data_IF_933271899391
#
_entry.id   IF_933271899391
#
_cell.length_a   1.000
_cell.length_b   1.000
_cell.length_c   1.000
_cell.angle_alpha   90.00
_cell.angle_beta   90.00
_cell.angle_gamma   90.00
#
_symmetry.space_group_name_H-M   'P 1'
#
loop_
_entity.id
_entity.type
_entity.pdbx_description
1 polymer ?
#
# COMPACT_ATOMS: atom_id res chain seq x y z
N UNK A 1 50.55 18.62 -43.06
CA UNK A 1 50.75 17.60 -42.50
C UNK A 1 51.14 17.78 -41.32
N UNK A 2 50.71 18.26 -40.42
CA UNK A 2 49.72 18.68 -39.15
C UNK A 2 50.49 17.74 -37.70
N UNK A 3 51.64 18.17 -37.00
CA UNK A 3 51.91 18.08 -35.35
C UNK A 3 50.95 17.06 -34.68
N UNK A 4 51.82 16.01 -34.23
CA UNK A 4 51.69 15.05 -33.04
C UNK A 4 51.32 15.81 -31.72
N UNK A 5 49.86 15.61 -31.15
CA UNK A 5 49.60 16.08 -29.39
C UNK A 5 49.81 14.63 -28.96
N UNK A 6 50.47 14.41 -28.30
CA UNK A 6 50.66 13.10 -27.18
C UNK A 6 50.12 14.12 -25.56
N UNK A 7 48.81 13.18 -25.48
CA UNK A 7 48.18 13.62 -23.96
C UNK A 7 49.00 12.39 -23.16
N UNK A 8 49.84 13.52 -22.26
CA UNK A 8 50.14 13.07 -21.01
C UNK A 8 49.21 12.58 -19.85
N UNK A 9 48.91 11.81 -19.29
CA UNK A 9 47.91 11.51 -18.34
C UNK A 9 48.86 11.66 -16.83
N UNK A 10 49.13 12.41 -16.08
CA UNK A 10 49.83 12.53 -14.81
C UNK A 10 48.42 12.26 -13.78
N UNK A 11 48.97 11.21 -13.04
CA UNK A 11 48.28 10.52 -11.65
C UNK A 11 48.99 10.99 -10.42
N UNK A 12 48.87 12.00 -9.74
CA UNK A 12 48.76 12.23 -8.56
C UNK A 12 47.76 11.36 -7.47
N UNK A 13 48.33 10.45 -6.67
CA UNK A 13 48.96 10.61 -5.13
C UNK A 13 47.99 11.21 -4.16
N UNK A 14 47.35 10.06 -3.70
CA UNK A 14 46.10 10.67 -2.75
C UNK A 14 46.67 8.90 -1.34
N UNK A 15 48.05 9.51 -0.54
CA UNK A 15 48.13 8.61 0.44
C UNK A 15 47.29 9.12 1.39
N UNK A 16 46.55 7.78 2.33
CA UNK A 16 45.78 7.91 3.65
C UNK A 16 46.55 6.75 4.71
N UNK A 17 47.06 7.29 5.57
CA UNK A 17 47.94 6.81 6.59
C UNK A 17 47.02 6.65 7.42
N UNK A 18 46.93 4.98 7.89
CA UNK A 18 46.40 4.49 9.19
C UNK A 18 47.31 5.19 10.93
N UNK A 19 46.51 5.64 11.70
CA UNK A 19 47.11 6.14 12.27
C UNK A 19 46.54 5.36 14.09
N UNK A 20 47.18 4.37 14.37
CA UNK A 20 47.08 3.75 15.45
C UNK A 20 47.20 4.75 16.70
N UNK A 21 46.82 4.75 17.99
CA UNK A 21 47.46 4.98 19.19
C UNK A 21 46.56 4.08 20.16
N UNK A 22 47.91 3.63 21.48
CA UNK A 22 47.42 2.70 21.98
C UNK A 22 47.20 3.03 23.93
N UNK A 23 46.75 1.75 24.21
CA UNK A 23 46.94 1.28 25.65
C UNK A 23 46.76 2.20 27.17
N UNK A 24 46.46 1.87 28.12
CA UNK A 24 46.64 1.67 29.50
C UNK A 24 46.04 2.20 30.00
N UNK A 25 44.89 2.19 31.35
CA UNK A 25 44.89 1.06 32.64
C UNK A 25 44.29 1.49 33.88
N UNK A 26 43.86 0.66 34.68
CA UNK A 26 43.77 0.95 36.02
C UNK A 26 42.02 1.59 36.32
N UNK A 27 41.75 0.51 37.66
CA UNK A 27 41.74 -0.28 38.73
C UNK A 27 40.56 -0.37 38.77
N UNK A 28 40.21 -2.08 38.89
CA UNK A 28 40.51 -2.75 40.13
C UNK A 28 39.66 -2.39 40.98
N UNK A 29 38.96 -3.28 42.56
CA UNK A 29 38.26 -3.58 43.61
C UNK A 29 36.55 -3.22 43.74
N UNK A 30 35.89 -3.95 43.94
CA UNK A 30 35.93 -5.09 45.17
C UNK A 30 34.21 -5.97 44.69
N UNK A 31 34.31 -7.16 44.33
CA UNK A 31 34.69 -8.29 45.53
C UNK A 31 33.61 -8.30 46.29
N UNK A 32 32.93 -9.56 46.45
CA UNK A 32 31.71 -10.11 47.94
C UNK A 32 30.13 -9.54 47.78
N UNK A 33 29.59 -10.62 47.51
CA UNK A 33 29.36 -11.95 48.21
C UNK A 33 28.19 -12.64 47.84
N UNK A 34 28.03 -13.84 47.09
CA UNK A 34 27.04 -14.68 47.13
C UNK A 34 25.86 -15.25 48.75
N UNK A 35 25.06 -14.99 48.60
CA UNK A 35 23.93 -16.00 48.78
C UNK A 35 22.23 -15.81 48.52
N UNK A 36 22.14 -17.18 48.02
CA UNK A 36 21.65 -18.22 48.29
C UNK A 36 19.94 -17.90 48.17
N UNK A 37 19.47 -18.86 47.57
CA UNK A 37 18.24 -19.81 47.40
C UNK A 37 16.78 -19.35 47.37
N UNK A 38 16.57 -19.09 46.38
CA UNK A 38 15.02 -19.98 46.40
C UNK A 38 14.23 -20.50 47.42
N UNK A 39 12.68 -20.81 47.64
CA UNK A 39 11.98 -21.10 48.12
C UNK A 39 10.57 -20.77 47.62
N UNK A 40 10.04 -22.16 48.01
CA UNK A 40 8.61 -21.97 46.92
C UNK A 40 7.73 -21.40 47.81
N UNK A 41 6.20 -21.08 47.60
CA UNK A 41 5.20 -21.17 47.62
C UNK A 41 4.27 -20.87 46.87
N UNK A 42 3.49 -22.08 46.75
CA UNK A 42 1.94 -22.38 46.30
C UNK A 42 1.50 -22.44 47.49
N UNK A 43 -0.10 -21.59 47.42
CA UNK A 43 -0.98 -23.03 48.10
C UNK A 43 -2.46 -22.77 47.10
N UNK A 44 -3.06 -23.53 46.51
CA UNK A 44 -4.16 -24.36 46.73
C UNK A 44 -5.43 -23.45 46.03
N UNK A 45 -5.75 -24.31 45.20
CA UNK A 45 -7.27 -24.89 44.72
C UNK A 45 -8.27 -24.85 46.01
N UNK A 46 -9.03 -23.73 45.81
CA UNK A 46 -10.52 -24.23 46.17
C UNK A 46 -11.91 -24.48 44.97
N UNK A 47 -12.23 -25.72 45.23
CA UNK A 47 -13.41 -26.40 44.54
C UNK A 47 -14.31 -25.66 45.87
N UNK A 48 -15.44 -24.62 45.13
CA UNK A 48 -16.78 -24.91 45.82
C UNK A 48 -18.00 -24.98 44.51
N UNK A 49 -18.39 -26.32 44.51
CA UNK A 49 -19.86 -26.87 44.07
C UNK A 49 -20.82 -26.48 44.97
N UNK A 50 -21.76 -25.68 44.37
CA UNK A 50 -22.93 -25.95 44.80
C UNK A 50 -23.94 -25.28 43.56
N UNK A 51 -24.63 -26.32 43.01
CA UNK A 51 -25.73 -26.07 42.68
C UNK A 51 -26.84 -24.76 42.90
N UNK A 52 -27.07 -24.41 41.60
CA UNK A 52 -28.63 -23.22 42.35
C UNK A 52 -29.40 -23.52 40.82
N UNK A 53 -30.66 -23.66 40.92
CA UNK A 53 -31.36 -23.82 40.05
C UNK A 53 -31.77 -22.73 39.13
N UNK A 54 -31.99 -22.77 38.05
CA UNK A 54 -32.90 -21.96 36.90
C UNK A 54 -34.06 -21.36 37.22
N UNK A 55 -34.76 -20.07 37.05
CA UNK A 55 -36.29 -19.41 36.46
C UNK A 55 -35.69 -19.02 35.08
N UNK A 56 -36.76 -19.99 33.79
CA UNK A 56 -36.47 -19.61 33.09
C UNK A 56 -37.37 -18.26 32.40
N UNK A 57 -36.68 -17.59 31.57
CA UNK A 57 -37.21 -15.78 30.53
C UNK A 57 -36.72 -16.37 29.34
N UNK A 58 -37.82 -16.40 29.08
CA UNK A 58 -37.70 -16.56 27.20
C UNK A 58 -37.73 -14.88 26.33
N UNK A 59 -36.00 -15.06 26.06
CA UNK A 59 -35.85 -14.65 24.87
C UNK A 59 -36.21 -14.93 23.02
N UNK A 60 -37.31 -14.82 22.41
CA UNK A 60 -37.10 -15.13 21.01
C UNK A 60 -36.67 -13.95 20.34
N UNK A 61 -35.65 -14.26 19.34
CA UNK A 61 -35.62 -13.77 17.92
C UNK A 61 -34.26 -14.19 17.39
N UNK A 62 -34.62 -15.84 16.33
CA UNK A 62 -33.73 -15.25 15.10
C UNK A 62 -32.36 -15.36 14.97
N UNK A 63 -31.65 -16.42 14.77
CA UNK A 63 -30.30 -16.60 14.44
C UNK A 63 -30.18 -18.29 14.31
N UNK A 64 -30.24 -18.78 13.28
CA UNK A 64 -29.72 -19.94 12.72
C UNK A 64 -30.17 -20.33 11.10
N UNK A 65 -30.37 -20.21 10.01
CA UNK A 65 -30.35 -21.26 9.10
C UNK A 65 -29.50 -22.44 9.17
N UNK A 66 -30.39 -23.46 9.61
CA UNK A 66 -29.57 -24.72 9.60
C UNK A 66 -29.40 -25.59 8.25
N UNK A 67 -27.75 -26.24 8.42
CA UNK A 67 -27.75 -27.22 7.06
C UNK A 67 -29.09 -28.37 7.28
N UNK A 68 -29.72 -27.87 6.63
CA UNK A 68 -30.92 -29.28 6.02
C UNK A 68 -30.02 -30.59 5.65
N UNK A 69 -29.66 -31.70 6.10
CA UNK A 69 -29.77 -33.15 5.62
C UNK A 69 -30.92 -33.35 4.54
N UNK A 70 -30.92 -32.80 3.04
CA UNK A 70 -31.96 -33.22 2.55
C UNK A 70 -31.81 -35.06 1.96
N UNK A 71 -32.93 -35.40 2.15
CA UNK A 71 -33.24 -37.34 1.88
C UNK A 71 -32.96 -37.24 0.09
N UNK A 72 -32.19 -38.54 0.35
CA UNK A 72 -31.57 -39.71 -0.56
C UNK A 72 -33.12 -39.69 -1.43
N UNK A 73 -33.31 -39.85 -2.15
CA UNK A 73 -34.08 -40.18 -3.49
C UNK A 73 -33.95 -40.21 -4.83
N UNK A 74 -33.75 -41.51 -5.36
CA UNK A 74 -33.69 -41.81 -6.76
C UNK A 74 -32.38 -41.22 -7.41
N UNK A 75 -30.62 -41.69 -7.40
CA UNK A 75 -30.11 -41.68 -8.84
C UNK A 75 -30.61 -43.12 -9.39
N UNK A 76 -30.32 -42.28 -10.74
CA UNK A 76 -31.01 -43.54 -12.11
C UNK A 76 -29.49 -43.36 -12.51
N UNK A 77 -28.64 -44.57 -12.10
CA UNK A 77 -27.55 -45.14 -12.67
C UNK A 77 -27.32 -45.21 -13.89
N UNK A 78 -27.14 -44.40 -14.98
CA UNK A 78 -26.65 -44.77 -16.13
C UNK A 78 -25.14 -44.40 -16.22
N UNK A 79 -24.58 -45.97 -16.35
CA UNK A 79 -22.76 -45.98 -16.63
C UNK A 79 -22.88 -45.44 -17.94
N UNK A 80 -21.83 -44.73 -17.79
CA UNK A 80 -20.61 -44.62 -19.27
C UNK A 80 -19.40 -45.20 -19.17
N UNK A 81 -19.46 -46.61 -19.02
CA UNK A 81 -18.29 -47.10 -19.13
C UNK A 81 -17.84 -47.60 -20.68
N UNK A 82 -17.47 -46.09 -21.78
CA UNK A 82 -16.92 -46.25 -22.71
C UNK A 82 -15.79 -45.68 -22.94
N UNK A 83 -14.55 -46.25 -22.32
CA UNK A 83 -13.14 -45.73 -22.87
C UNK A 83 -12.59 -45.25 -24.51
N UNK A 84 -13.46 -43.88 -24.38
CA UNK A 84 -13.20 -43.28 -25.62
C UNK A 84 -11.87 -42.45 -25.36
N UNK A 85 -10.94 -43.33 -25.98
CA UNK A 85 -9.16 -42.50 -26.22
C UNK A 85 -9.84 -41.14 -27.53
N UNK A 86 -9.70 -40.00 -27.32
CA UNK A 86 -9.93 -38.96 -28.06
C UNK A 86 -10.84 -37.82 -26.67
N UNK A 87 -9.94 -37.05 -25.96
CA UNK A 87 -10.87 -35.78 -25.20
C UNK A 87 -11.59 -35.20 -26.02
N UNK A 88 -13.16 -35.35 -26.23
CA UNK A 88 -13.89 -35.14 -26.81
C UNK A 88 -14.61 -33.66 -25.69
N UNK A 89 -13.51 -32.46 -25.89
CA UNK A 89 -14.25 -31.16 -25.17
C UNK A 89 -15.90 -31.28 -25.04
N UNK A 90 -16.34 -30.77 -24.08
CA UNK A 90 -17.89 -30.88 -24.17
C UNK A 90 -18.10 -29.17 -24.50
N UNK A 91 -18.83 -29.21 -25.63
CA UNK A 91 -19.21 -27.50 -26.44
C UNK A 91 -18.89 -26.85 -25.23
N UNK A 92 -18.21 -25.60 -24.86
CA UNK A 92 -18.26 -24.78 -23.90
C UNK A 92 -19.63 -24.43 -23.97
N UNK A 93 -20.73 -23.95 -24.41
CA UNK A 93 -22.20 -23.47 -24.04
C UNK A 93 -22.61 -25.01 -22.96
N UNK A 94 -22.17 -25.29 -22.29
CA UNK A 94 -22.91 -26.42 -21.04
C UNK A 94 -22.11 -25.88 -19.55
N UNK A 95 -21.56 -24.59 -19.70
CA UNK A 95 -20.94 -23.98 -18.58
C UNK A 95 -21.94 -23.28 -17.64
N UNK A 96 -21.45 -23.70 -16.39
CA UNK A 96 -22.85 -22.84 -15.60
C UNK A 96 -22.26 -21.22 -15.65
N UNK A 97 -23.35 -19.95 -15.59
CA UNK A 97 -23.10 -18.72 -15.87
C UNK A 97 -21.74 -18.37 -15.11
N UNK A 98 -21.67 -18.98 -13.22
CA UNK A 98 -21.33 -18.50 -12.57
C UNK A 98 -19.75 -18.95 -12.44
N UNK A 99 -19.57 -20.25 -13.47
CA UNK A 99 -18.46 -21.11 -13.53
C UNK A 99 -17.74 -21.12 -14.97
N UNK A 100 -17.81 -20.11 -15.82
CA UNK A 100 -17.01 -20.32 -17.09
C UNK A 100 -15.79 -20.96 -16.86
N UNK A 101 -15.59 -21.89 -18.22
CA UNK A 101 -14.26 -22.06 -18.43
C UNK A 101 -13.00 -21.59 -18.52
N UNK A 102 -12.04 -22.06 -17.60
CA UNK A 102 -11.08 -21.22 -17.02
C UNK A 102 -9.83 -22.27 -17.35
N UNK A 103 -8.49 -21.03 -17.43
CA UNK A 103 -6.99 -22.21 -17.49
C UNK A 103 -6.99 -22.91 -16.29
N UNK A 104 -7.36 -22.50 -15.47
CA UNK A 104 -7.05 -23.05 -13.85
C UNK A 104 -8.24 -23.22 -13.04
N UNK A 105 -7.86 -24.66 -12.52
CA UNK A 105 -9.08 -24.98 -11.58
C UNK A 105 -9.90 -24.01 -10.79
N UNK A 106 -11.10 -23.17 -10.76
CA UNK A 106 -11.70 -22.55 -10.21
C UNK A 106 -11.63 -22.36 -8.59
N UNK A 107 -12.05 -23.81 -7.82
CA UNK A 107 -12.06 -24.09 -6.63
C UNK A 107 -11.15 -23.78 -5.67
N UNK A 108 -9.67 -23.42 -6.15
CA UNK A 108 -8.41 -23.70 -5.70
C UNK A 108 -8.38 -22.28 -5.11
N UNK A 109 -8.00 -22.11 -3.68
CA UNK A 109 -7.50 -20.83 -3.04
C UNK A 109 -6.49 -19.88 -4.00
N UNK A 110 -5.45 -20.22 -4.82
CA UNK A 110 -4.94 -19.71 -6.17
C UNK A 110 -5.26 -18.90 -6.30
N UNK A 111 -6.70 -19.38 -7.68
CA UNK A 111 -7.39 -18.84 -8.36
C UNK A 111 -8.31 -17.65 -7.82
N UNK A 112 -8.76 -18.14 -6.74
CA UNK A 112 -9.81 -17.07 -6.09
C UNK A 112 -8.68 -16.16 -5.22
N UNK A 113 -7.37 -15.88 -5.03
CA UNK A 113 -6.31 -15.04 -4.48
C UNK A 113 -6.65 -14.18 -5.75
N UNK A 114 -6.36 -14.60 -7.00
CA UNK A 114 -6.06 -13.87 -8.25
C UNK A 114 -7.07 -13.20 -8.67
N UNK A 115 -7.97 -13.43 -8.28
CA UNK A 115 -9.22 -12.88 -9.06
C UNK A 115 -9.61 -11.82 -7.16
N UNK A 116 -9.36 -11.74 -6.57
CA UNK A 116 -9.24 -11.02 -5.39
C UNK A 116 -8.22 -9.61 -5.72
N UNK A 117 -7.26 -10.05 -5.83
CA UNK A 117 -6.05 -9.13 -5.73
C UNK A 117 -5.92 -8.44 -7.75
N UNK A 118 -6.58 -8.95 -8.88
CA UNK A 118 -7.69 -8.19 -9.83
C UNK A 118 -8.21 -7.53 -9.66
N UNK A 119 -8.75 -8.11 -9.13
CA UNK A 119 -10.22 -6.65 -8.66
C UNK A 119 -9.96 -5.56 -7.64
N UNK A 120 -8.75 -6.06 -6.85
CA UNK A 120 -8.81 -4.74 -5.47
C UNK A 120 -7.31 -4.10 -6.66
N UNK A 121 -6.56 -4.48 -7.18
CA UNK A 121 -5.30 -3.20 -8.29
C UNK A 121 -6.21 -2.83 -8.92
N UNK A 122 -7.54 -3.26 -9.50
CA UNK A 122 -8.22 -2.30 -10.37
C UNK A 122 -9.24 -1.23 -9.54
N UNK A 123 -9.82 -1.47 -8.94
CA UNK A 123 -10.39 -0.60 -7.96
C UNK A 123 -9.67 0.61 -6.90
N UNK A 124 -8.66 -0.46 -5.96
CA UNK A 124 -8.00 0.78 -5.47
C UNK A 124 -7.23 1.38 -6.32
N UNK A 125 -7.03 3.17 -5.76
CA UNK A 125 -5.71 3.89 -6.61
C UNK A 125 -4.58 3.72 -6.04
N UNK A 126 -5.14 3.67 -4.47
CA UNK A 126 -3.64 3.39 -4.09
C UNK A 126 -3.29 2.13 -2.69
N UNK A 127 -2.18 1.81 -3.07
CA UNK A 127 -1.99 0.65 -2.70
C UNK A 127 -0.27 1.31 -1.64
N UNK A 128 -0.15 0.75 -0.16
CA UNK A 128 1.41 0.89 0.18
C UNK A 128 1.86 -0.64 0.42
N UNK A 129 2.95 -0.46 -0.04
CA UNK A 129 3.44 -2.09 0.52
C UNK A 129 4.70 -2.31 1.44
N UNK A 130 4.32 -3.04 2.56
CA UNK A 130 5.23 -3.36 3.97
C UNK A 130 5.52 -4.36 3.99
N UNK A 131 7.05 -4.67 3.95
CA UNK A 131 7.82 -5.57 4.49
C UNK A 131 7.77 -6.39 5.69
N UNK A 132 6.73 -7.18 6.00
CA UNK A 132 6.79 -7.53 7.30
C UNK A 132 7.40 -8.89 8.08
N UNK A 133 8.19 -8.72 8.90
CA UNK A 133 9.04 -10.04 9.67
C UNK A 133 8.28 -10.71 10.78
N UNK A 134 7.91 -11.89 10.88
CA UNK A 134 7.54 -12.67 11.66
C UNK A 134 6.63 -12.26 12.65
N UNK A 135 5.34 -11.51 12.58
CA UNK A 135 4.62 -10.34 13.03
C UNK A 135 4.13 -11.38 13.47
N UNK A 136 3.66 -11.24 15.34
CA UNK A 136 2.46 -12.33 15.74
C UNK A 136 1.19 -11.82 15.56
N UNK A 137 -0.02 -12.67 15.97
CA UNK A 137 -1.48 -11.90 15.87
C UNK A 137 -1.55 -10.86 16.64
N UNK A 138 -1.32 -10.98 18.17
CA UNK A 138 -1.22 -9.85 18.79
C UNK A 138 -0.74 -8.64 18.01
N UNK A 139 0.72 -8.62 17.87
CA UNK A 139 1.29 -7.59 17.41
C UNK A 139 0.07 -6.92 16.28
N UNK A 140 -0.08 -7.45 14.96
CA UNK A 140 -1.23 -7.37 14.11
C UNK A 140 -2.26 -6.58 14.61
N UNK A 141 -3.20 -7.33 15.40
CA UNK A 141 -4.00 -6.21 16.71
C UNK A 141 -3.40 -5.07 16.90
N UNK A 142 -2.84 -5.30 17.57
CA UNK A 142 -1.56 -3.41 17.87
C UNK A 142 -1.86 -2.73 16.92
N UNK A 143 -0.98 -3.25 15.79
CA UNK A 143 -1.05 -2.11 14.95
C UNK A 143 -2.28 -1.57 14.08
N UNK A 144 -3.20 -2.58 13.70
CA UNK A 144 -4.45 -2.39 13.17
C UNK A 144 -5.59 -1.65 14.03
N UNK A 145 -5.26 -1.72 15.31
CA UNK A 145 -6.21 -0.80 16.37
C UNK A 145 -5.70 0.41 16.30
N UNK A 146 -4.74 0.67 16.52
CA UNK A 146 -3.93 1.78 15.98
C UNK A 146 -3.88 2.78 14.78
N UNK A 147 -3.77 2.29 13.73
CA UNK A 147 -4.29 2.36 12.19
C UNK A 147 -5.55 2.38 11.97
N UNK A 148 -6.97 2.19 12.58
CA UNK A 148 -8.39 2.42 12.74
C UNK A 148 -8.26 4.13 13.94
N UNK A 149 -7.76 3.68 15.19
CA UNK A 149 -7.61 5.24 15.60
C UNK A 149 -7.22 6.14 15.02
N UNK A 150 -5.86 6.14 14.03
CA UNK A 150 -5.26 7.26 13.29
C UNK A 150 -6.19 8.07 12.00
N UNK A 151 -6.62 6.20 11.63
CA UNK A 151 -7.89 7.24 10.15
C UNK A 151 -9.00 7.47 10.47
N UNK A 152 -9.55 7.35 11.99
CA UNK A 152 -10.65 8.02 12.11
C UNK A 152 -11.17 9.34 12.99
N UNK A 153 -9.54 9.34 13.39
CA UNK A 153 -9.44 11.08 14.03
C UNK A 153 -9.24 12.29 12.79
N UNK A 154 -9.01 10.90 11.32
CA UNK A 154 -8.82 12.56 10.10
C UNK A 154 -10.47 13.26 10.26
N UNK A 155 -10.84 14.42 10.31
CA UNK A 155 -12.05 14.62 9.34
C UNK A 155 -12.38 14.41 8.52
N UNK A 156 -13.52 13.80 7.94
CA UNK A 156 -14.33 13.34 6.90
C UNK A 156 -14.03 14.82 5.52
N UNK A 157 -13.61 14.30 4.63
CA UNK A 157 -13.74 15.54 3.44
C UNK A 157 -14.53 16.15 3.69
N UNK A 158 -14.77 17.92 4.00
CA UNK A 158 -16.43 18.20 4.15
C UNK A 158 -16.93 17.70 2.68
N UNK A 159 -18.24 17.98 2.96
CA UNK A 159 -19.50 17.67 1.71
C UNK A 159 -19.29 18.36 1.28
N UNK A 160 -18.98 18.37 -0.24
CA UNK A 160 -19.19 19.24 -1.69
C UNK A 160 -20.52 19.69 -1.79
N UNK A 161 -21.38 20.06 -1.81
CA UNK A 161 -22.66 20.38 -1.52
C UNK A 161 -23.08 19.38 -2.06
N UNK A 162 -24.08 18.33 -1.80
CA UNK A 162 -24.95 17.36 -2.68
C UNK A 162 -24.04 15.80 -2.86
N UNK A 163 -22.99 15.62 -1.86
CA UNK A 163 -22.52 13.88 -1.86
C UNK A 163 -22.45 14.00 -0.53
N UNK A 164 -23.46 12.47 -0.13
CA UNK A 164 -22.95 12.02 1.44
C UNK A 164 -21.88 11.92 1.75
N UNK A 165 -20.75 12.16 2.63
CA UNK A 165 -19.78 11.47 3.46
C UNK A 165 -19.44 10.24 2.92
N UNK A 166 -18.61 9.76 2.35
CA UNK A 166 -18.34 8.37 1.89
C UNK A 166 -17.37 8.54 3.39
N UNK A 167 -18.00 7.62 4.22
CA UNK A 167 -16.58 7.51 5.46
C UNK A 167 -15.77 5.96 4.78
N UNK A 168 -14.56 6.78 4.74
CA UNK A 168 -13.20 5.60 4.13
C UNK A 168 -12.56 5.42 5.09
N UNK A 169 -12.79 5.61 6.28
CA UNK A 169 -12.03 5.03 7.61
C UNK A 169 -12.28 3.44 7.69
N UNK A 170 -13.81 2.98 7.64
CA UNK A 170 -13.52 1.39 7.59
C UNK A 170 -13.09 0.76 6.17
N UNK A 171 -13.10 1.66 5.31
CA UNK A 171 -12.72 0.87 3.94
C UNK A 171 -10.83 0.46 3.91
N UNK A 172 -10.15 1.15 4.59
CA UNK A 172 -8.80 1.38 4.65
C UNK A 172 -8.27 0.27 5.36
N UNK A 173 -7.54 -0.60 4.95
CA UNK A 173 -7.52 -2.09 5.57
C UNK A 173 -5.44 -2.24 5.11
N UNK A 174 -5.33 -3.19 6.70
CA UNK A 174 -3.95 -3.71 6.41
C UNK A 174 -4.17 -5.12 6.26
N UNK A 175 -3.67 -5.77 5.07
CA UNK A 175 -3.94 -7.19 4.42
C UNK A 175 -2.64 -7.93 3.92
N UNK A 176 -2.40 -8.71 4.85
CA UNK A 176 -1.04 -9.89 4.23
C UNK A 176 -1.34 -10.33 2.57
N UNK A 177 -0.83 -10.20 2.24
CA UNK A 177 -1.02 -10.47 0.43
C UNK A 177 0.47 -11.65 0.07
N UNK A 178 -0.25 -12.45 -0.75
CA UNK A 178 0.38 -13.27 -1.00
C UNK A 178 1.75 -13.11 -2.50
N UNK A 179 2.65 -12.74 -2.34
CA UNK A 179 3.52 -12.33 -3.38
C UNK A 179 3.37 -13.14 -4.51
N UNK A 180 3.63 -14.49 -4.96
CA UNK A 180 3.37 -15.29 -5.93
C UNK A 180 2.50 -15.17 -6.75
N UNK A 181 1.38 -14.88 -5.86
CA UNK A 181 -0.37 -14.42 -7.11
C UNK A 181 -0.58 -13.46 -7.20
N UNK A 182 -0.06 -12.10 -6.46
CA UNK A 182 -0.03 -10.58 -6.72
C UNK A 182 0.92 -10.59 -8.15
N UNK A 183 1.92 -11.23 -8.05
CA UNK A 183 2.59 -10.98 -9.29
C UNK A 183 1.95 -11.68 -10.57
N UNK A 184 1.38 -12.22 -10.52
CA UNK A 184 -0.02 -12.69 -11.40
C UNK A 184 -0.66 -11.88 -11.53
N UNK A 185 -1.29 -11.38 -10.12
CA UNK A 185 -2.49 -10.69 -10.74
C UNK A 185 -1.85 -9.33 -11.10
N UNK A 186 -0.46 -8.53 -11.34
CA UNK A 186 -0.18 -7.67 -11.92
C UNK A 186 0.04 -7.69 -13.22
N UNK A 187 0.45 -8.70 -13.80
CA UNK A 187 0.71 -9.33 -15.03
C UNK A 187 -0.61 -8.88 -15.95
N UNK A 188 -1.64 -9.66 -14.77
CA UNK A 188 -3.14 -9.68 -15.54
C UNK A 188 -3.55 -8.43 -16.02
N UNK A 189 -3.19 -7.31 -14.98
CA UNK A 189 -3.69 -6.24 -14.81
C UNK A 189 -2.83 -4.85 -16.05
N UNK A 190 -1.86 -5.42 -16.34
CA UNK A 190 -0.80 -4.88 -17.28
C UNK A 190 -0.84 -5.27 -18.59
N UNK A 191 -0.80 -6.35 -18.54
CA UNK A 191 -0.32 -6.97 -20.26
C UNK A 191 -2.03 -7.74 -21.05
N UNK A 192 -2.85 -7.72 -19.95
CA UNK A 192 -4.31 -8.39 -20.37
C UNK A 192 -5.37 -7.35 -21.04
N UNK A 193 -5.48 -7.35 -21.70
CA UNK A 193 -6.80 -6.32 -21.99
C UNK A 193 -8.26 -7.40 -22.42
N UNK A 194 -9.18 -6.73 -22.25
CA UNK A 194 -10.00 -8.06 -22.24
C UNK A 194 -11.08 -7.40 -23.60
N UNK A 195 -11.01 -6.27 -23.59
CA UNK A 195 -11.43 -5.96 -25.10
C UNK A 195 -10.78 -6.08 -26.64
N UNK A 196 -9.12 -6.07 -26.27
CA UNK A 196 -8.52 -6.42 -27.39
C UNK A 196 -8.99 -8.26 -27.73
N UNK A 197 -9.42 -9.14 -26.23
CA UNK A 197 -9.70 -10.61 -26.57
C UNK A 197 -10.93 -10.97 -26.61
N UNK A 198 -12.35 -9.79 -26.86
CA UNK A 198 -13.15 -9.61 -27.14
C UNK A 198 -13.30 -9.71 -28.12
N UNK A 199 -12.61 -8.79 -29.19
CA UNK A 199 -12.62 -8.88 -30.47
C UNK A 199 -12.05 -9.38 -31.40
N UNK A 200 -10.48 -10.34 -30.95
CA UNK A 200 -10.07 -11.36 -31.63
C UNK A 200 -10.83 -12.97 -31.76
N UNK A 201 -11.78 -12.83 -32.63
CA UNK A 201 -12.74 -13.99 -32.91
C UNK A 201 -11.78 -15.04 -33.06
N UNK A 202 -10.69 -15.18 -33.76
CA UNK A 202 -9.63 -16.32 -33.82
C UNK A 202 -8.95 -16.74 -32.86
N UNK A 203 -8.63 -16.23 -32.08
CA UNK A 203 -8.10 -16.95 -30.57
C UNK A 203 -8.52 -16.80 -29.13
N UNK A 204 -10.09 -16.29 -29.41
CA UNK A 204 -11.10 -16.65 -27.82
C UNK A 204 -11.76 -17.58 -28.04
N UNK A 205 -12.36 -18.51 -26.69
CA UNK A 205 -13.14 -19.98 -27.04
C UNK A 205 -14.71 -18.63 -26.71
N UNK A 206 -15.19 -18.90 -27.42
CA UNK A 206 -16.50 -18.08 -27.11
C UNK A 206 -17.95 -19.26 -26.62
N UNK A 207 -18.53 -18.82 -25.76
CA UNK A 207 -20.05 -19.31 -25.32
C UNK A 207 -21.11 -18.86 -25.96
N UNK A 208 -22.03 -19.49 -26.12
CA UNK A 208 -23.52 -19.17 -26.63
C UNK A 208 -23.57 -17.54 -26.22
N UNK A 209 -23.50 -17.17 -24.86
CA UNK A 209 -23.36 -15.99 -24.18
C UNK A 209 -22.20 -14.92 -24.15
N UNK A 210 -21.32 -15.56 -24.72
CA UNK A 210 -20.16 -14.10 -25.02
C UNK A 210 -18.53 -14.63 -25.48
N UNK A 211 -17.78 -14.00 -25.58
CA UNK A 211 -16.70 -14.27 -25.46
C UNK A 211 -16.08 -14.44 -23.80
N UNK A 212 -15.16 -15.18 -24.14
CA UNK A 212 -14.36 -15.81 -22.26
C UNK A 212 -13.40 -14.50 -21.75
N UNK A 213 -13.68 -13.22 -21.60
CA UNK A 213 -12.55 -12.83 -21.04
C UNK A 213 -12.46 -12.15 -19.73
N UNK A 214 -12.50 -13.49 -18.70
CA UNK A 214 -12.28 -13.06 -17.47
C UNK A 214 -10.55 -13.38 -17.21
N UNK A 215 -10.43 -12.63 -16.03
CA UNK A 215 -9.43 -12.89 -15.80
C UNK A 215 -8.45 -14.40 -15.43
N UNK A 216 -9.12 -14.97 -15.41
CA UNK A 216 -8.55 -16.92 -15.20
C UNK A 216 -8.51 -17.81 -16.39
N UNK A 217 -9.31 -17.01 -17.33
CA UNK A 217 -9.64 -18.01 -18.86
C UNK A 217 -8.05 -17.88 -19.54
N UNK A 218 -8.41 -18.82 -20.59
CA UNK A 218 -7.21 -19.37 -21.35
C UNK A 218 -6.17 -18.02 -22.06
N UNK A 219 -7.43 -17.11 -23.00
CA UNK A 219 -7.05 -15.83 -23.74
C UNK A 219 -6.05 -15.37 -22.39
N UNK A 220 -6.65 -14.43 -21.39
CA UNK A 220 -5.54 -14.14 -20.52
C UNK A 220 -4.39 -15.03 -19.90
N UNK A 221 -4.38 -16.35 -19.61
CA UNK A 221 -2.99 -16.84 -19.63
C UNK A 221 -2.11 -17.09 -20.65
N UNK A 222 -2.61 -17.08 -21.67
CA UNK A 222 -1.63 -17.49 -22.95
C UNK A 222 -1.00 -15.84 -23.36
N UNK A 223 -1.46 -14.87 -22.75
CA UNK A 223 -1.67 -13.28 -23.29
C UNK A 223 0.01 -13.16 -21.81
N UNK A 224 -0.13 -13.39 -20.76
CA UNK A 224 0.58 -13.27 -20.09
C UNK A 224 1.61 -14.09 -20.20
N UNK A 225 1.49 -15.22 -20.73
CA UNK A 225 2.57 -16.47 -21.17
C UNK A 225 3.42 -16.01 -22.32
N UNK A 226 3.10 -15.10 -23.35
CA UNK A 226 3.94 -15.13 -23.95
C UNK A 226 4.08 -13.14 -24.43
N UNK A 227 3.57 -12.66 -23.10
CA UNK A 227 4.52 -11.02 -22.65
C UNK A 227 5.24 -10.99 -22.56
N UNK A 228 6.24 -10.11 -23.50
CA UNK A 228 7.39 -9.81 -23.23
C UNK A 228 7.56 -8.93 -22.24
N UNK A 229 8.41 -8.90 -21.29
CA UNK A 229 8.66 -7.79 -20.04
C UNK A 229 9.04 -6.52 -20.62
N UNK A 230 8.80 -5.29 -20.45
CA UNK A 230 9.54 -4.05 -21.09
C UNK A 230 10.19 -3.40 -19.82
N UNK A 231 11.56 -3.01 -19.84
CA UNK A 231 11.84 -2.54 -18.39
C UNK A 231 11.08 -1.67 -17.87
N UNK A 232 10.41 -0.76 -18.83
CA UNK A 232 10.05 0.14 -18.56
C UNK A 232 8.47 0.35 -17.40
N UNK A 233 7.94 -1.08 -17.89
CA UNK A 233 6.35 -1.20 -17.20
C UNK A 233 6.41 -1.07 -15.85
N UNK A 234 5.11 -0.91 -15.39
CA UNK A 234 4.85 -0.81 -14.06
C UNK A 234 5.21 -1.75 -13.29
N UNK A 235 4.79 -3.13 -13.86
CA UNK A 235 5.38 -4.77 -13.44
C UNK A 235 6.92 -4.76 -13.58
N UNK A 236 7.85 -4.16 -14.19
CA UNK A 236 8.76 -4.74 -14.09
C UNK A 236 9.58 -3.61 -12.78
N UNK A 237 9.08 -2.76 -12.88
CA UNK A 237 9.88 -1.29 -11.73
C UNK A 237 9.06 -1.95 -10.40
N UNK A 238 8.07 -2.48 -10.08
CA UNK A 238 7.22 -3.06 -8.99
C UNK A 238 7.58 -4.38 -8.12
N UNK A 239 7.90 -5.69 -9.14
CA UNK A 239 8.93 -6.46 -8.98
C UNK A 239 10.06 -6.84 -8.13
N UNK A 240 11.26 -5.89 -7.93
CA UNK A 240 12.04 -6.04 -6.99
C UNK A 240 11.67 -5.59 -5.59
N UNK A 241 10.69 -5.06 -5.29
CA UNK A 241 9.87 -4.51 -4.20
C UNK A 241 8.86 -5.39 -3.73
N UNK A 242 8.40 -6.96 -4.13
CA UNK A 242 7.62 -7.77 -4.00
C UNK A 242 8.44 -8.93 -3.92
N UNK A 243 10.06 -9.07 -3.33
CA UNK A 243 10.77 -10.01 -3.22
C UNK A 243 10.66 -10.24 -1.34
N UNK A 244 9.71 -11.17 -1.01
CA UNK A 244 9.75 -11.48 0.34
C UNK A 244 8.19 -11.77 0.90
N UNK A 245 7.71 -11.39 2.38
CA UNK A 245 6.61 -11.53 2.91
C UNK A 245 5.99 -9.68 2.59
N UNK A 246 5.14 -9.77 2.12
CA UNK A 246 4.12 -8.74 1.95
C UNK A 246 3.39 -8.63 2.22
N UNK A 247 2.92 -7.31 3.36
CA UNK A 247 1.75 -7.07 3.35
C UNK A 247 1.36 -5.12 2.44
N UNK A 248 0.08 -5.04 2.31
CA UNK A 248 -0.64 -4.05 1.63
C UNK A 248 -1.26 -3.11 2.41
N UNK A 249 -1.58 -2.40 2.64
CA UNK A 249 -2.08 -0.64 3.13
C UNK A 249 -3.14 -0.23 1.73
N UNK A 250 -4.31 -0.86 1.60
CA UNK A 250 -5.23 -0.67 0.77
C UNK A 250 -5.85 0.38 1.07
N UNK A 251 -5.93 1.38 0.35
CA UNK A 251 -7.09 2.77 0.41
C UNK A 251 -8.02 3.05 -0.64
N UNK A 252 -9.50 2.97 -0.65
CA UNK A 252 -10.11 3.27 -1.94
C UNK A 252 -9.62 4.01 -2.39
N UNK A 253 -9.82 5.29 -1.77
CA UNK A 253 -9.72 6.36 -2.40
C UNK A 253 -8.06 7.14 -2.38
N UNK A 254 -7.40 7.79 -3.57
CA UNK A 254 -6.07 9.42 -2.79
C UNK A 254 -6.96 10.51 -1.78
N UNK A 255 -6.74 10.19 -0.73
CA UNK A 255 -6.87 11.08 0.51
C UNK A 255 -5.57 11.47 0.93
N UNK A 256 -4.32 12.15 0.57
CA UNK A 256 -3.02 12.77 1.13
C UNK A 256 -3.42 12.33 2.76
N UNK A 257 -4.90 13.14 3.56
CA UNK A 257 -4.98 13.29 4.75
C UNK A 257 -4.81 11.61 5.69
N UNK A 258 -5.88 10.91 5.16
CA UNK A 258 -5.70 9.63 5.61
C UNK A 258 -4.12 8.75 5.05
N UNK A 259 -3.48 9.19 4.34
CA UNK A 259 -1.93 8.32 4.01
C UNK A 259 -1.46 8.99 4.90
N UNK A 260 -1.25 10.41 5.16
CA UNK A 260 -1.16 11.08 5.89
C UNK A 260 -0.92 10.44 7.37
N UNK A 261 -1.80 10.01 7.91
CA UNK A 261 -2.57 10.00 9.30
C UNK A 261 -1.98 8.21 9.65
N UNK A 262 -1.88 7.15 8.51
CA UNK A 262 -1.60 6.17 8.58
C UNK A 262 -0.37 5.91 8.33
N UNK A 263 0.97 7.06 8.01
CA UNK A 263 2.29 7.44 7.58
C UNK A 263 2.79 7.22 9.39
N UNK A 264 1.79 8.62 9.91
CA UNK A 264 2.39 8.44 10.75
C UNK A 264 2.17 7.63 12.49
N UNK A 265 1.51 6.54 11.81
CA UNK A 265 1.64 4.94 12.85
C UNK A 265 2.69 4.46 12.34
N UNK A 266 2.38 3.68 10.97
CA UNK A 266 3.22 2.96 10.12
C UNK A 266 5.07 3.05 10.16
N UNK A 267 5.09 4.51 9.64
CA UNK A 267 6.61 4.90 9.42
C UNK A 267 6.61 6.29 9.82
N UNK A 268 6.47 6.91 10.79
CA UNK A 268 7.04 8.22 11.47
C UNK A 268 8.68 8.57 10.52
N UNK A 269 8.09 9.52 9.97
CA UNK A 269 9.39 10.21 9.92
C UNK A 269 9.85 12.03 10.24
N UNK A 270 10.50 11.73 11.41
CA UNK A 270 10.37 13.01 12.34
C UNK A 270 10.50 14.35 11.25
N UNK A 271 9.52 15.59 11.64
CA UNK A 271 9.22 16.23 10.72
C UNK A 271 8.20 16.89 10.12
N UNK A 272 7.77 15.83 9.25
CA UNK A 272 7.15 15.84 8.17
C UNK A 272 5.55 14.48 8.48
N UNK A 273 6.22 13.65 8.87
CA UNK A 273 5.22 12.99 9.77
C UNK A 273 4.85 12.62 11.23
N UNK A 274 4.84 13.63 12.23
CA UNK A 274 5.50 13.45 13.79
C UNK A 274 4.91 11.88 14.42
N UNK A 275 5.69 11.16 15.03
CA UNK A 275 4.65 9.79 15.94
C UNK A 275 3.52 10.27 16.59
N UNK A 276 2.33 9.72 17.21
CA UNK A 276 1.51 10.13 17.92
C UNK A 276 2.18 9.87 19.36
N UNK A 277 1.78 11.15 20.44
CA UNK A 277 2.42 11.73 20.94
C UNK A 277 1.58 10.36 22.43
N UNK A 278 2.77 10.56 23.26
CA UNK A 278 2.03 9.65 24.77
C UNK A 278 0.56 10.00 25.03
N UNK A 279 0.18 11.22 25.14
CA UNK A 279 -0.44 11.36 25.81
C UNK A 279 -1.98 11.37 25.40
N UNK A 280 -1.73 11.55 23.94
CA UNK A 280 -3.06 11.48 22.93
C UNK A 280 -3.00 9.87 22.72
N UNK A 281 -2.35 9.10 22.90
CA UNK A 281 -2.21 7.80 22.22
C UNK A 281 -1.72 7.04 22.82
N UNK A 282 -2.17 6.76 24.46
CA UNK A 282 -0.61 5.74 24.74
C UNK A 282 -0.92 4.14 24.35
N UNK A 283 -1.75 3.32 23.98
CA UNK A 283 -1.77 2.37 23.14
C UNK A 283 -0.54 2.20 21.91
N UNK A 284 -0.07 3.56 21.68
CA UNK A 284 0.98 3.31 20.41
C UNK A 284 1.94 2.98 20.76
N UNK A 285 2.17 3.40 22.23
CA UNK A 285 3.63 3.22 22.93
C UNK A 285 3.28 1.94 23.72
N UNK A 286 2.39 1.06 23.32
CA UNK A 286 2.83 -0.54 24.16
C UNK A 286 4.08 -1.16 23.93
N UNK A 287 4.72 -1.86 24.44
CA UNK A 287 5.46 -2.80 24.05
C UNK A 287 5.14 -3.43 22.24
N UNK A 288 4.19 -4.29 22.41
CA UNK A 288 3.30 -4.69 21.78
C UNK A 288 2.83 -4.24 19.97
N UNK A 289 2.68 -2.78 20.40
CA UNK A 289 2.65 -2.23 19.64
C UNK A 289 3.89 -1.39 18.77
N UNK A 290 5.06 -1.58 19.45
CA UNK A 290 5.99 -0.70 19.15
C UNK A 290 6.58 -2.36 18.27
N UNK A 291 6.86 -3.53 19.14
CA UNK A 291 7.55 -5.00 18.23
C UNK A 291 6.92 -4.95 17.08
N UNK A 292 5.32 -4.40 17.27
CA UNK A 292 5.18 -4.83 15.74
C UNK A 292 5.43 -4.16 14.72
N UNK A 293 5.73 -2.72 15.26
CA UNK A 293 5.91 -1.63 14.25
C UNK A 293 7.37 -1.28 13.48
N UNK A 294 8.23 -2.09 14.28
CA UNK A 294 10.12 -2.30 14.61
C UNK A 294 10.11 -3.35 13.09
N UNK A 295 8.92 -4.27 13.02
CA UNK A 295 8.89 -5.60 11.86
C UNK A 295 8.24 -5.20 10.75
N UNK A 296 7.78 -4.09 10.82
CA UNK A 296 7.14 -3.38 9.53
C UNK A 296 7.52 -2.54 8.85
N UNK A 297 8.71 -2.64 7.43
CA UNK A 297 8.86 -2.20 6.77
C UNK A 297 8.39 -1.01 5.73
N UNK A 298 8.02 -0.30 5.41
CA UNK A 298 7.84 0.60 4.25
C UNK A 298 8.67 0.91 2.92
N UNK A 299 8.18 -0.22 1.62
CA UNK A 299 9.27 -0.53 0.75
C UNK A 299 8.89 0.38 -0.17
N UNK A 300 7.71 0.72 -0.60
CA UNK A 300 7.13 2.00 -1.67
C UNK A 300 5.56 1.58 -1.67
N UNK A 301 4.61 2.00 -2.56
CA UNK A 301 3.66 1.98 -3.24
C UNK A 301 3.30 2.77 -4.69
N UNK A 302 1.64 2.00 -4.92
CA UNK A 302 1.45 1.99 -6.19
C UNK A 302 0.40 3.56 -6.20
N UNK A 303 0.51 4.41 -6.77
CA UNK A 303 -0.45 5.61 -6.64
C UNK A 303 -1.05 5.67 -8.13
N UNK A 304 -2.17 5.38 -8.60
CA UNK A 304 -2.85 5.92 -9.73
C UNK A 304 -2.08 4.93 -11.36
N UNK A 305 -1.61 3.92 -10.78
CA UNK A 305 -0.95 2.92 -11.60
C UNK A 305 0.32 3.23 -11.82
N UNK A 306 0.83 4.33 -10.78
CA UNK A 306 2.74 4.91 -11.13
C UNK A 306 3.27 4.25 -9.73
N UNK A 307 4.26 3.70 -9.70
CA UNK A 307 5.07 3.02 -8.39
C UNK A 307 5.93 4.63 -7.84
N UNK A 308 5.87 4.89 -6.87
CA UNK A 308 6.62 5.58 -5.58
C UNK A 308 7.53 4.55 -4.73
N UNK A 309 8.95 5.13 -4.81
CA UNK A 309 9.47 4.73 -3.61
C UNK A 309 9.25 5.47 -2.63
N UNK A 310 9.66 4.98 -0.73
CA UNK A 310 9.51 5.44 0.58
C UNK A 310 9.23 7.53 0.34
N UNK A 311 10.18 7.98 -0.57
CA UNK A 311 10.32 9.01 -0.81
C UNK A 311 9.18 10.11 -1.69
N UNK A 312 8.75 9.07 -2.45
CA UNK A 312 8.09 9.57 -2.90
C UNK A 312 6.76 9.68 -2.41
N UNK A 313 6.16 8.14 -1.73
CA UNK A 313 4.66 8.41 -1.10
C UNK A 313 5.35 9.34 0.42
N UNK A 314 6.02 9.81 0.90
CA UNK A 314 6.39 10.46 1.94
C UNK A 314 6.08 12.14 1.03
N UNK A 315 5.92 12.58 0.15
CA UNK A 315 6.17 13.45 -0.96
C UNK A 315 4.48 13.44 -0.91
N UNK A 316 3.62 12.80 -1.30
CA UNK A 316 2.22 12.08 -2.06
C UNK A 316 1.72 12.80 -0.19
N UNK A 317 2.30 12.10 0.96
CA UNK A 317 1.27 12.20 2.13
C UNK A 317 1.92 13.52 2.85
N UNK A 318 3.13 14.48 2.23
CA UNK A 318 3.23 15.47 3.01
C UNK A 318 2.35 16.92 1.84
N UNK A 319 1.39 16.71 1.05
CA UNK A 319 0.41 17.40 0.75
C UNK A 319 -0.77 17.81 1.87
N UNK A 320 -0.54 19.25 1.44
CA UNK A 320 -1.10 20.16 2.83
C UNK A 320 -2.78 20.73 2.09
N UNK A 321 -3.56 20.20 2.50
CA UNK A 321 -5.04 20.47 1.75
C UNK A 321 -5.21 19.80 0.99
N UNK A 322 -5.25 18.38 0.79
CA UNK A 322 -5.54 17.23 -0.37
C UNK A 322 -5.86 17.69 -1.22
N UNK A 323 -7.11 17.22 -2.26
CA UNK A 323 -7.60 17.64 -3.35
C UNK A 323 -7.74 19.14 -3.82
N UNK A 324 -8.18 19.59 -2.18
CA UNK A 324 -8.18 21.55 -2.62
C UNK A 324 -6.55 21.85 -2.23
N UNK A 325 -6.07 21.61 -1.68
CA UNK A 325 -4.34 21.89 -1.86
C UNK A 325 -4.01 22.02 -3.30
N UNK A 326 -4.06 20.66 -4.12
CA UNK A 326 -3.72 20.69 -5.28
C UNK A 326 -4.76 21.52 -6.01
N UNK A 327 -5.92 21.68 -6.23
CA UNK A 327 -6.62 22.64 -7.04
C UNK A 327 -6.21 24.06 -6.53
N UNK A 328 -5.93 24.61 -5.27
CA UNK A 328 -5.44 26.17 -4.87
C UNK A 328 -4.03 26.29 -5.13
N UNK A 329 -3.05 24.90 -5.52
CA UNK A 329 -1.80 25.25 -6.20
C UNK A 329 -1.68 25.29 -7.82
N UNK A 330 -2.85 25.07 -8.41
CA UNK A 330 -2.97 25.16 -9.95
C UNK A 330 -3.92 26.10 -10.06
N UNK A 331 -4.39 26.98 -9.14
CA UNK A 331 -5.25 28.04 -9.11
C UNK A 331 -4.02 29.30 -8.95
N UNK A 332 -3.33 28.81 -8.46
CA UNK A 332 -1.91 29.82 -7.79
C UNK A 332 -0.89 29.82 -9.10
N UNK A 333 -0.59 28.78 -9.93
CA UNK A 333 -0.25 28.82 -11.04
C UNK A 333 -1.09 29.21 -12.18
N UNK A 334 -1.72 29.35 -12.43
CA UNK A 334 -2.60 30.02 -13.63
C UNK A 334 -2.81 31.60 -12.79
N UNK A 335 -3.20 32.03 -11.61
CA UNK A 335 -2.56 33.19 -11.14
C UNK A 335 -1.88 33.92 -11.37
N UNK A 336 -0.71 33.26 -11.17
CA UNK A 336 0.94 33.39 -10.58
C UNK A 336 1.75 33.78 -11.97
N UNK A 337 0.69 32.93 -13.69
CA UNK A 337 1.22 32.99 -14.91
C UNK A 337 0.44 34.55 -15.14
N UNK A 338 -0.86 34.73 -14.77
CA UNK A 338 -1.38 36.74 -14.91
C UNK A 338 -0.62 37.64 -14.24
N UNK A 339 -0.40 37.16 -12.79
CA UNK A 339 0.05 38.59 -12.15
C UNK A 339 1.82 38.51 -12.74
N UNK A 340 2.52 37.58 -13.02
CA UNK A 340 3.63 37.84 -13.95
C UNK A 340 3.55 38.81 -14.88
N UNK A 341 2.53 38.58 -15.65
CA UNK A 341 2.28 39.73 -16.73
C UNK A 341 2.15 40.99 -16.24
N UNK A 342 1.40 41.17 -15.30
CA UNK A 342 0.97 42.42 -15.00
C UNK A 342 2.04 43.19 -14.28
N UNK A 343 2.55 41.89 -13.53
CA UNK A 343 4.28 42.92 -12.56
C UNK A 343 5.21 42.76 -13.67
N UNK A 344 5.49 42.41 -15.29
CA UNK A 344 6.76 42.89 -15.71
C UNK A 344 5.90 44.25 -16.91
N UNK A 345 5.00 44.11 -16.66
CA UNK A 345 3.87 45.71 -17.44
C UNK A 345 3.94 47.12 -16.63
N UNK A 346 4.23 47.07 -14.86
CA UNK A 346 4.36 47.73 -14.02
C UNK A 346 5.42 47.67 -13.93
N UNK A 347 6.48 46.87 -13.81
CA UNK A 347 8.06 46.86 -12.93
C UNK A 347 8.97 48.23 -14.54
N UNK A 348 7.71 48.34 -15.41
CA UNK A 348 8.48 49.56 -16.20
C UNK A 348 8.47 50.70 -15.49
N UNK A 349 7.07 51.19 -14.94
CA UNK A 349 6.74 52.39 -14.28
C UNK A 349 7.33 52.43 -12.80
N UNK A 350 7.85 51.00 -12.56
CA UNK A 350 8.03 51.36 -10.66
C UNK A 350 9.96 51.38 -11.05
N UNK A 351 10.18 51.04 -12.17
CA UNK A 351 11.74 51.36 -12.52
C UNK A 351 11.78 53.15 -13.42
N UNK A 352 11.01 53.36 -13.73
CA UNK A 352 10.89 54.89 -14.01
C UNK A 352 10.80 56.21 -12.32
N UNK A 353 10.00 56.01 -11.41
CA UNK A 353 9.68 56.09 -10.40
C UNK A 353 10.45 56.19 -9.82
N UNK A 354 11.17 54.93 -9.64
CA UNK A 354 12.70 54.76 -8.46
C UNK A 354 13.92 55.60 -9.69
N UNK A 355 13.75 55.92 -10.51
CA UNK A 355 14.87 56.39 -11.33
C UNK A 355 14.83 58.33 -10.36
N UNK A 356 13.76 58.89 -10.87
CA UNK A 356 13.11 59.92 -10.43
C UNK A 356 13.15 60.35 -9.41
N UNK A 357 12.71 59.11 -8.41
CA UNK A 357 12.86 59.34 -6.91
C UNK A 357 14.69 59.53 -6.34
N UNK A 358 15.28 58.69 -6.67
CA UNK A 358 16.46 58.44 -6.38
C UNK A 358 17.22 59.85 -7.54
N UNK A 359 16.50 60.48 -8.49
CA UNK A 359 17.39 61.88 -8.85
C UNK A 359 17.09 63.01 -7.76
N UNK A 360 15.77 62.75 -7.19
CA UNK A 360 14.83 63.67 -6.44
C UNK A 360 15.62 64.21 -4.87
N UNK A 361 16.58 62.81 -4.46
CA UNK A 361 17.02 62.53 -3.55
C UNK A 361 18.01 63.13 -2.91
N UNK A 362 19.10 62.92 -4.48
CA UNK A 362 20.02 63.75 -4.79
C UNK A 362 20.34 64.95 -4.83
N UNK A 363 19.45 65.38 -5.67
CA UNK A 363 18.94 67.16 -5.50
C UNK A 363 18.48 67.61 -3.96
N UNK A 364 17.89 66.94 -3.38
CA UNK A 364 17.77 67.40 -1.76
C UNK A 364 18.69 66.91 -0.87
N UNK A 365 20.03 66.44 -0.97
CA UNK A 365 21.04 65.94 -0.46
C UNK A 365 22.40 66.93 -1.04
N UNK A 366 22.49 67.55 -2.08
CA UNK A 366 23.08 68.53 -2.48
C UNK A 366 22.64 70.06 -2.35
N UNK A 367 21.24 70.14 -2.15
CA UNK A 367 20.49 71.79 -1.52
C UNK A 367 20.65 71.75 0.00
N UNK A 368 20.82 71.19 0.63
CA UNK A 368 21.10 70.53 2.13
C UNK A 368 22.88 71.15 2.82
N UNK A 369 23.91 71.15 1.24
CA UNK A 369 24.81 71.60 2.00
C UNK A 369 25.05 73.52 1.62
#
# INVERSE_FOLDING_TARGET
AEIRVRTRQGSSLVDSQALCFPLSDCQTASCQMVRRLARAARPRLRQLGREHAAPRTSWLTAGRQSFSTASSWHAVVVNPSVSVAGGSQRPADYASPTKPPSARPVETRKSQLIRTYTSLLRTTPLILFFQHSNLTAVEWAAVRRELKKAVGAVPAPSPVAGAEPLDLAPMVQLQVLRTTMLDVALKIVEFYKPEAAAEALASTPRTARGPLVHDLSDAAYNAIRGADIPPDSAYAQIQPLMVGPLAALVLPAVSPAHLAAALSVLSPVPGKFPAPTRKKNPGYHDATCQNGLAKLLLVGGRIEGKIFDQAGVGWVGGIEGGMDGLRAQLVGILQGAGRGITTALEGGSRNLWLALEGRKGQLEEEGTK
#
